data_IF_304917289907
#
_entry.id   IF_304917289907
#
_cell.length_a   1.000
_cell.length_b   1.000
_cell.length_c   1.000
_cell.angle_alpha   90.00
_cell.angle_beta   90.00
_cell.angle_gamma   90.00
#
_symmetry.space_group_name_H-M   'P 1'
#
loop_
_entity.id
_entity.type
_entity.pdbx_description
1 polymer ?
#
# COMPACT_ATOMS: atom_id res chain seq x y z
N UNK A 1 76.52 36.85 62.24
CA UNK A 1 75.74 37.65 63.41
C UNK A 1 74.25 37.19 62.66
N UNK A 2 73.72 36.60 62.92
CA UNK A 2 72.20 36.53 62.55
C UNK A 2 72.01 35.89 61.15
N UNK A 3 71.33 34.79 61.23
CA UNK A 3 70.02 34.16 59.82
C UNK A 3 68.94 35.00 60.08
N UNK A 4 68.31 35.17 58.59
CA UNK A 4 66.36 34.83 59.00
C UNK A 4 66.54 34.35 57.88
N UNK A 5 65.94 32.98 58.05
CA UNK A 5 64.98 32.35 58.29
C UNK A 5 63.84 32.59 56.58
N UNK A 6 63.52 32.61 55.82
CA UNK A 6 62.35 32.99 54.42
C UNK A 6 61.91 31.43 54.09
N UNK A 7 60.51 31.11 55.18
CA UNK A 7 60.40 29.75 54.62
C UNK A 7 58.94 30.16 52.80
N UNK A 8 59.48 29.36 52.23
CA UNK A 8 58.89 29.31 50.67
C UNK A 8 57.51 28.14 51.16
N UNK A 9 56.44 28.87 51.00
CA UNK A 9 55.11 28.15 51.49
C UNK A 9 54.36 27.67 49.46
N UNK A 10 55.07 26.49 49.11
CA UNK A 10 54.25 25.94 48.08
C UNK A 10 53.10 25.37 47.68
N UNK A 11 52.23 26.93 47.67
CA UNK A 11 50.89 26.55 47.07
C UNK A 11 50.64 25.79 46.15
N UNK A 12 50.44 24.50 46.51
CA UNK A 12 49.81 23.20 45.91
C UNK A 12 48.41 23.79 44.99
N UNK A 13 48.36 24.32 43.84
CA UNK A 13 47.10 24.10 42.82
C UNK A 13 46.87 22.95 42.56
N UNK A 14 45.79 22.32 42.94
CA UNK A 14 45.08 21.00 42.70
C UNK A 14 44.28 21.49 41.53
N UNK A 15 44.62 20.43 40.42
CA UNK A 15 43.59 20.65 38.96
C UNK A 15 42.06 20.45 39.41
N UNK A 16 41.11 21.28 39.48
CA UNK A 16 39.41 21.01 39.05
C UNK A 16 39.14 20.47 37.76
N UNK A 17 39.19 19.27 37.99
CA UNK A 17 38.50 17.89 37.24
C UNK A 17 37.02 18.76 36.49
N UNK A 18 36.83 19.57 35.91
CA UNK A 18 35.26 19.85 35.21
C UNK A 18 34.87 18.80 34.14
N UNK A 19 34.22 17.71 35.21
CA UNK A 19 32.97 16.59 34.82
C UNK A 19 32.43 17.47 33.63
N UNK A 20 32.26 16.87 32.77
CA UNK A 20 31.04 17.87 31.50
C UNK A 20 30.42 16.40 31.70
N UNK A 21 28.99 16.45 32.46
CA UNK A 21 28.30 15.56 32.01
C UNK A 21 27.61 15.95 31.13
N UNK A 22 28.10 15.49 29.39
CA UNK A 22 27.23 15.13 28.70
C UNK A 22 25.58 14.53 29.19
N UNK A 23 24.69 15.38 29.35
CA UNK A 23 23.29 15.15 29.50
C UNK A 23 23.12 14.52 28.09
N UNK A 24 23.21 13.42 27.38
CA UNK A 24 22.34 12.84 26.08
C UNK A 24 21.16 13.28 26.23
N UNK A 25 19.81 14.31 25.86
CA UNK A 25 18.77 14.53 25.65
C UNK A 25 18.19 13.38 24.46
N UNK A 26 17.31 12.65 25.35
CA UNK A 26 16.88 11.55 24.03
C UNK A 26 16.53 12.35 22.76
N UNK A 27 16.90 11.98 22.04
CA UNK A 27 16.61 12.98 20.52
C UNK A 27 14.67 12.34 20.92
N UNK A 28 13.51 13.21 20.95
CA UNK A 28 12.74 12.66 21.07
C UNK A 28 12.21 11.91 19.40
N UNK A 29 12.01 10.79 19.65
CA UNK A 29 11.81 9.73 18.67
C UNK A 29 10.50 10.61 18.10
N UNK A 30 9.94 11.35 17.40
CA UNK A 30 8.85 11.37 16.56
C UNK A 30 7.93 10.21 16.59
N UNK A 31 6.92 9.89 17.21
CA UNK A 31 6.26 8.92 17.29
C UNK A 31 5.96 8.09 15.47
N UNK A 32 6.24 6.44 15.64
CA UNK A 32 5.75 6.38 14.45
C UNK A 32 4.27 6.41 14.36
N UNK A 33 3.86 7.50 13.01
CA UNK A 33 1.86 7.06 12.96
C UNK A 33 1.90 6.10 11.58
N UNK A 34 0.20 5.96 12.10
CA UNK A 34 -0.41 5.43 11.09
C UNK A 34 -0.59 5.97 9.94
N UNK A 35 -1.80 5.84 8.71
CA UNK A 35 -2.34 6.66 7.83
C UNK A 35 -3.55 7.68 8.53
N UNK A 36 -3.61 7.58 9.02
CA UNK A 36 -4.79 8.67 10.38
C UNK A 36 -3.83 9.59 10.79
N UNK A 37 -2.66 9.46 11.00
CA UNK A 37 -1.91 10.56 11.82
C UNK A 37 -1.92 9.58 13.01
N UNK A 38 -2.71 8.42 13.69
CA UNK A 38 -2.41 8.19 15.04
C UNK A 38 -1.34 7.24 15.57
N UNK A 39 -0.81 8.30 16.46
CA UNK A 39 0.29 7.34 17.24
C UNK A 39 0.50 6.21 17.55
N UNK A 40 1.11 5.04 16.87
CA UNK A 40 1.48 3.54 17.56
C UNK A 40 2.50 3.50 18.11
N UNK A 41 1.20 3.13 19.73
CA UNK A 41 1.83 3.45 20.99
C UNK A 41 2.88 2.34 21.35
N UNK A 42 2.60 1.44 20.59
CA UNK A 42 3.79 -0.17 20.58
C UNK A 42 4.97 0.21 19.76
N UNK A 43 6.00 -0.78 20.44
CA UNK A 43 7.61 -0.91 19.69
C UNK A 43 7.82 -2.15 20.10
N UNK A 44 8.18 -3.02 18.71
CA UNK A 44 8.22 -4.09 18.54
C UNK A 44 7.44 -5.14 19.17
N UNK A 45 6.41 -5.25 18.15
CA UNK A 45 5.02 -5.78 18.65
C UNK A 45 6.01 -7.25 18.29
N UNK A 46 5.09 -8.45 19.48
CA UNK A 46 5.41 -9.61 19.31
C UNK A 46 4.27 -10.44 18.79
N UNK A 47 2.98 -10.25 19.08
CA UNK A 47 1.46 -10.65 19.39
C UNK A 47 0.81 -9.88 17.91
N UNK A 48 1.24 -9.90 16.83
CA UNK A 48 0.50 -9.08 15.35
C UNK A 48 -0.59 -9.67 14.71
N UNK A 49 -1.99 -9.26 14.61
CA UNK A 49 -2.70 -9.90 14.20
C UNK A 49 -3.09 -8.39 13.03
N UNK A 50 -3.35 -9.01 11.84
CA UNK A 50 -3.43 -8.38 10.59
C UNK A 50 -5.02 -8.93 9.84
N UNK A 51 -5.44 -7.60 9.80
CA UNK A 51 -7.13 -8.01 9.02
C UNK A 51 -6.99 -7.41 7.62
N UNK A 52 -6.20 -8.08 7.18
CA UNK A 52 -5.81 -7.69 5.34
C UNK A 52 -4.72 -8.32 4.72
N UNK A 53 -5.10 -9.32 3.86
CA UNK A 53 -4.11 -10.47 3.24
C UNK A 53 -2.84 -9.49 2.74
N UNK A 54 -3.07 -8.51 2.22
CA UNK A 54 -1.77 -7.36 1.55
C UNK A 54 -1.09 -7.00 2.09
N UNK A 55 -1.67 -6.35 3.69
CA UNK A 55 -0.96 -5.84 4.78
C UNK A 55 -0.16 -7.52 5.51
N UNK A 56 -1.03 -8.31 5.29
CA UNK A 56 -0.12 -9.35 6.67
C UNK A 56 0.54 -9.80 5.43
N UNK A 57 1.18 -9.98 4.53
CA UNK A 57 2.11 -10.01 3.17
C UNK A 57 3.19 -9.40 3.65
N UNK A 58 3.06 -7.52 3.65
CA UNK A 58 4.00 -6.39 3.60
C UNK A 58 4.47 -6.57 5.01
N UNK A 59 3.97 -6.92 6.30
CA UNK A 59 4.36 -7.01 7.69
C UNK A 59 5.49 -8.37 7.62
N UNK A 60 5.19 -9.27 6.84
CA UNK A 60 6.01 -10.57 6.60
C UNK A 60 6.92 -10.08 6.23
N UNK A 61 7.11 -9.09 5.23
CA UNK A 61 8.19 -8.73 3.63
C UNK A 61 9.11 -7.75 4.75
N UNK A 62 8.37 -7.05 6.00
CA UNK A 62 9.07 -6.35 6.62
C UNK A 62 10.11 -7.20 8.22
N UNK A 63 9.48 -8.63 8.04
CA UNK A 63 10.31 -9.33 9.07
C UNK A 63 9.56 -9.50 9.88
N UNK A 64 8.71 -9.15 10.50
CA UNK A 64 7.83 -9.33 11.30
C UNK A 64 6.61 -10.67 11.29
N UNK A 65 6.25 -11.26 12.37
CA UNK A 65 5.32 -12.77 12.58
C UNK A 65 4.32 -12.15 13.00
N UNK A 66 3.01 -13.05 12.53
CA UNK A 66 1.92 -13.00 12.78
C UNK A 66 1.25 -14.03 13.65
N UNK A 67 0.37 -14.05 14.57
CA UNK A 67 -0.74 -14.82 15.24
C UNK A 67 -2.06 -14.78 14.88
N UNK A 68 -2.76 -13.85 14.22
CA UNK A 68 -3.95 -14.16 13.29
C UNK A 68 -3.99 -13.81 11.99
N UNK A 69 -4.46 -13.94 11.36
CA UNK A 69 -5.18 -13.18 9.94
C UNK A 69 -6.32 -13.47 9.41
N UNK A 70 -6.79 -12.84 8.77
CA UNK A 70 -8.28 -12.54 7.54
C UNK A 70 -7.79 -13.89 6.72
N UNK A 71 -8.96 -14.79 5.99
CA UNK A 71 -8.53 -15.78 5.15
C UNK A 71 -8.30 -15.76 3.86
N UNK A 72 -8.21 -14.12 3.28
CA UNK A 72 -7.73 -13.71 2.28
C UNK A 72 -6.09 -13.74 2.39
N UNK A 73 -5.57 -13.25 3.38
CA UNK A 73 -4.41 -13.74 3.65
C UNK A 73 -3.62 -14.94 3.07
N UNK A 74 -4.44 -16.67 2.82
CA UNK A 74 -4.46 -17.81 2.38
C UNK A 74 -4.55 -17.77 1.45
N UNK A 75 -6.12 -17.50 1.13
CA UNK A 75 -6.57 -17.67 -0.15
C UNK A 75 -6.39 -16.90 -1.86
N UNK A 76 -5.85 -15.46 -1.09
CA UNK A 76 -5.24 -14.76 -2.21
C UNK A 76 -4.26 -14.15 -2.53
N UNK A 77 -3.72 -14.45 -1.43
CA UNK A 77 -2.02 -13.37 -1.26
C UNK A 77 -1.57 -15.44 -1.20
N UNK A 78 -1.86 -16.44 -1.29
CA UNK A 78 -0.84 -17.58 -0.91
C UNK A 78 0.23 -17.92 0.47
N UNK A 79 -0.62 -17.19 1.08
CA UNK A 79 0.89 -17.36 2.38
C UNK A 79 0.82 -18.54 3.27
N UNK A 80 1.69 -18.75 3.25
CA UNK A 80 1.47 -20.21 4.35
C UNK A 80 2.22 -19.46 5.73
N UNK A 81 1.65 -19.91 6.98
CA UNK A 81 1.70 -18.84 8.30
C UNK A 81 0.83 -20.24 8.80
N UNK A 82 1.47 -20.09 10.23
CA UNK A 82 0.46 -20.43 11.51
C UNK A 82 0.01 -20.43 12.31
N UNK A 83 -0.46 -18.69 11.75
CA UNK A 83 -1.38 -17.84 12.07
C UNK A 83 -2.64 -18.17 12.31
N UNK A 84 -3.94 -18.11 12.50
CA UNK A 84 -4.70 -18.60 13.04
C UNK A 84 -5.70 -17.31 12.27
N UNK A 85 -6.59 -18.32 11.38
CA UNK A 85 -7.74 -17.65 10.70
C UNK A 85 -8.48 -16.67 11.65
N UNK A 86 -8.73 -15.03 11.37
CA UNK A 86 -9.70 -14.75 12.35
C UNK A 86 -11.22 -14.27 11.84
N UNK A 87 -11.78 -14.34 10.60
CA UNK A 87 -12.56 -14.60 9.72
C UNK A 87 -11.80 -13.77 8.43
N UNK A 88 -13.06 -12.95 7.85
CA UNK A 88 -12.80 -12.41 6.75
C UNK A 88 -12.38 -10.83 6.55
N UNK A 89 -12.15 -10.07 5.75
CA UNK A 89 -11.57 -9.16 5.64
C UNK A 89 -12.89 -7.59 5.91
N UNK A 90 -14.14 -8.64 5.15
CA UNK A 90 -15.64 -7.79 5.66
C UNK A 90 -16.01 -8.21 7.00
N UNK A 91 -15.65 -8.92 7.70
CA UNK A 91 -16.14 -9.79 8.67
C UNK A 91 -14.85 -10.28 9.76
N UNK A 92 -14.52 -9.47 10.62
CA UNK A 92 -13.16 -10.05 11.40
C UNK A 92 -14.01 -10.11 12.42
N UNK A 93 -13.93 -11.53 12.94
CA UNK A 93 -14.07 -12.14 14.21
C UNK A 93 -13.25 -11.81 15.42
N UNK A 94 -14.12 -10.85 16.22
CA UNK A 94 -13.56 -9.59 17.39
C UNK A 94 -12.78 -10.59 18.70
N UNK A 95 -14.15 -12.07 18.99
CA UNK A 95 -13.94 -12.68 20.15
C UNK A 95 -12.54 -13.47 19.88
N UNK A 96 -12.48 -13.66 18.21
CA UNK A 96 -10.99 -14.95 18.35
C UNK A 96 -9.88 -13.63 18.22
N UNK A 97 -9.58 -12.56 17.88
CA UNK A 97 -8.82 -11.54 17.73
C UNK A 97 -8.48 -11.08 19.20
N UNK A 98 -9.56 -10.94 20.45
CA UNK A 98 -9.17 -10.97 21.88
C UNK A 98 -8.80 -12.09 21.78
N UNK A 99 -9.27 -13.24 22.08
CA UNK A 99 -8.52 -14.36 22.68
C UNK A 99 -6.73 -14.75 22.28
N UNK A 100 -6.79 -14.20 21.24
CA UNK A 100 -4.88 -14.08 20.78
C UNK A 100 -4.40 -12.94 21.48
N UNK A 101 -4.94 -12.61 22.47
CA UNK A 101 -4.50 -11.34 23.23
C UNK A 101 -3.32 -10.47 22.53
N UNK A 102 -3.42 -9.96 21.40
CA UNK A 102 -2.66 -9.18 20.45
C UNK A 102 -1.93 -7.71 20.99
N UNK A 103 -1.11 -7.52 21.38
CA UNK A 103 -0.17 -6.33 21.42
C UNK A 103 -0.49 -5.00 20.26
N UNK A 104 -0.69 -5.53 18.99
CA UNK A 104 -0.80 -4.64 17.97
C UNK A 104 -1.89 -5.56 16.59
N UNK A 105 -2.52 -5.16 16.20
CA UNK A 105 -3.53 -5.13 15.46
C UNK A 105 -3.63 -3.83 13.92
N UNK A 106 -3.43 -4.73 12.73
CA UNK A 106 -3.06 -4.08 11.48
C UNK A 106 -4.30 -4.14 10.87
N UNK A 107 -4.84 -2.74 10.27
CA UNK A 107 -5.92 -2.96 9.23
C UNK A 107 -5.55 -2.01 7.90
N UNK A 108 -6.78 -2.31 7.21
CA UNK A 108 -7.20 -1.15 6.36
C UNK A 108 -7.94 -0.24 6.78
N UNK A 109 -7.81 1.12 6.28
CA UNK A 109 -8.85 2.51 6.85
C UNK A 109 -9.86 2.59 5.47
N UNK A 110 -9.19 1.68 4.17
CA UNK A 110 -10.94 2.09 3.46
C UNK A 110 -11.68 0.60 3.37
N UNK A 111 -11.57 -0.16 4.51
CA UNK A 111 -12.50 -1.07 4.57
C UNK A 111 -13.15 -1.09 6.00
N UNK A 112 -14.62 -0.23 5.85
CA UNK A 112 -15.50 0.00 7.07
C UNK A 112 -15.99 -0.79 8.24
N UNK A 113 -15.84 -2.15 8.02
CA UNK A 113 -15.60 -3.16 8.78
C UNK A 113 -14.99 -3.34 9.64
N UNK A 114 -13.56 -3.05 9.09
CA UNK A 114 -12.19 -3.17 9.55
C UNK A 114 -11.92 -2.14 10.53
N UNK A 115 -12.75 -0.67 10.11
CA UNK A 115 -12.22 0.37 10.85
C UNK A 115 -13.41 0.54 12.01
N UNK A 116 -15.31 -0.45 11.91
CA UNK A 116 -15.48 -0.51 12.69
C UNK A 116 -14.84 -1.35 13.99
N UNK A 117 -14.10 -2.81 13.50
CA UNK A 117 -13.50 -3.38 14.39
C UNK A 117 -12.49 -2.92 15.18
N UNK A 118 -11.65 -1.62 14.79
CA UNK A 118 -10.33 -1.28 15.50
C UNK A 118 -11.17 -0.40 16.55
N UNK A 119 -12.47 0.52 16.28
CA UNK A 119 -13.08 1.18 17.26
C UNK A 119 -13.63 0.28 18.93
N UNK A 120 -13.43 -0.94 18.30
CA UNK A 120 -14.10 -1.68 19.33
C UNK A 120 -12.52 -2.71 19.94
N UNK A 121 -11.92 -2.58 19.01
CA UNK A 121 -10.52 -3.12 19.83
C UNK A 121 -9.85 -2.27 20.46
N UNK A 122 -9.48 -0.81 20.32
CA UNK A 122 -9.10 0.17 20.56
C UNK A 122 -9.90 0.54 22.43
N UNK A 123 -11.26 0.36 21.91
CA UNK A 123 -12.22 0.58 23.67
C UNK A 123 -11.46 -0.55 24.21
N UNK A 124 -11.32 -1.51 24.01
CA UNK A 124 -10.84 -2.51 24.33
C UNK A 124 -9.69 -2.92 25.27
N UNK A 125 -8.87 -1.72 24.55
CA UNK A 125 -7.02 -1.67 25.32
C UNK A 125 -6.27 -2.00 24.22
N UNK A 126 -7.13 -2.60 23.09
CA UNK A 126 -6.08 -3.44 21.89
C UNK A 126 -5.33 -2.17 20.79
N UNK A 127 -4.01 -1.95 20.69
CA UNK A 127 -3.76 -1.23 20.22
C UNK A 127 -3.87 -1.31 18.26
N UNK A 128 -4.42 -0.39 18.07
CA UNK A 128 -4.64 -0.68 16.16
C UNK A 128 -3.69 0.52 15.47
N UNK A 129 -2.81 -0.09 14.25
CA UNK A 129 -2.85 0.66 13.29
C UNK A 129 -3.61 0.59 12.18
N UNK A 130 -4.43 1.60 11.77
CA UNK A 130 -4.50 1.77 10.19
C UNK A 130 -3.96 2.20 8.85
N UNK A 131 -3.86 1.75 7.40
CA UNK A 131 -3.02 1.82 6.46
C UNK A 131 -4.12 2.42 5.32
N UNK A 132 -3.57 2.68 4.70
CA UNK A 132 -4.13 3.22 3.63
C UNK A 132 -3.14 3.04 2.15
N UNK A 133 -2.96 2.42 1.51
CA UNK A 133 -2.28 2.23 0.27
C UNK A 133 -2.58 2.23 -1.07
N UNK A 134 -2.91 3.16 -2.28
CA UNK A 134 -3.28 3.24 -2.90
C UNK A 134 -2.07 3.46 -4.10
N UNK A 135 -1.01 4.14 -3.27
CA UNK A 135 0.52 4.52 -4.68
C UNK A 135 1.36 3.91 -3.71
N UNK A 136 2.35 3.75 -4.31
CA UNK A 136 3.80 3.42 -3.69
C UNK A 136 3.75 4.06 -3.13
N UNK A 137 4.12 5.32 -2.77
CA UNK A 137 4.75 6.33 -1.75
C UNK A 137 3.81 5.55 -0.68
N UNK A 138 3.00 5.53 -0.57
CA UNK A 138 2.34 4.72 0.93
C UNK A 138 2.27 3.77 1.23
N UNK A 139 2.73 2.94 0.08
CA UNK A 139 2.95 1.34 0.31
C UNK A 139 4.84 1.74 1.37
N UNK A 140 5.75 2.64 0.29
CA UNK A 140 6.95 2.89 0.80
C UNK A 140 7.01 3.51 2.29
N UNK A 141 5.89 4.47 2.94
CA UNK A 141 5.81 4.54 4.24
C UNK A 141 5.18 3.88 4.87
N UNK A 142 4.37 2.73 4.52
CA UNK A 142 3.59 1.81 5.31
C UNK A 142 4.91 0.75 5.58
N UNK A 143 5.38 0.90 4.73
CA UNK A 143 7.07 -0.03 4.84
C UNK A 143 8.39 0.11 5.71
N UNK A 144 8.32 1.86 5.61
CA UNK A 144 8.80 2.35 6.73
C UNK A 144 8.69 2.12 8.34
N UNK A 145 7.41 2.14 8.14
CA UNK A 145 6.75 2.05 9.54
C UNK A 145 6.98 0.53 10.01
N UNK A 146 6.29 -0.52 9.23
CA UNK A 146 6.85 -1.84 9.29
C UNK A 146 8.19 -2.28 10.20
N UNK A 147 9.29 -2.05 8.98
CA UNK A 147 10.28 -2.36 9.53
C UNK A 147 11.21 -1.59 10.58
N UNK A 148 10.83 -0.68 10.77
CA UNK A 148 10.96 0.32 12.26
C UNK A 148 10.26 -0.49 13.59
N UNK A 149 8.79 -1.15 13.67
CA UNK A 149 8.10 -1.69 14.69
C UNK A 149 8.99 -3.31 14.47
N UNK A 150 9.18 -3.74 13.42
CA UNK A 150 10.27 -5.15 13.83
C UNK A 150 11.77 -4.74 13.83
N UNK A 151 12.84 -3.66 13.69
CA UNK A 151 13.78 -3.75 13.83
C UNK A 151 14.83 -3.63 12.84
N UNK A 152 14.09 -4.05 11.74
CA UNK A 152 14.62 -4.72 10.06
C UNK A 152 14.42 -3.66 8.95
N UNK A 153 15.19 -2.48 9.23
CA UNK A 153 15.64 -1.62 8.56
C UNK A 153 16.08 -1.92 7.31
N UNK A 154 17.35 -2.82 7.79
CA UNK A 154 17.88 -3.29 6.47
C UNK A 154 16.90 -4.00 5.40
N UNK A 155 15.39 -4.32 5.89
CA UNK A 155 14.55 -4.93 4.53
C UNK A 155 13.97 -3.46 4.07
N UNK A 156 13.95 -2.78 4.41
CA UNK A 156 13.48 -1.17 3.75
C UNK A 156 14.11 -1.26 2.50
N UNK A 157 15.81 -0.87 3.35
CA UNK A 157 16.65 -0.61 2.35
C UNK A 157 16.89 -1.25 1.18
N UNK A 158 17.17 -2.72 1.47
CA UNK A 158 16.91 -3.64 0.26
C UNK A 158 15.89 -3.47 -0.90
N UNK A 159 14.28 -3.23 -0.59
CA UNK A 159 13.18 -3.19 -0.74
C UNK A 159 13.07 -2.29 -1.84
N UNK A 160 12.66 -0.76 -0.76
CA UNK A 160 12.31 -0.28 -1.30
C UNK A 160 12.81 0.55 -2.36
N UNK A 161 13.98 1.19 -1.82
CA UNK A 161 14.81 2.32 -2.78
C UNK A 161 15.05 1.79 -3.88
N UNK A 162 15.47 0.74 -4.39
CA UNK A 162 15.69 -0.38 -5.54
C UNK A 162 14.19 -0.17 -6.44
N UNK A 163 13.15 -0.46 -5.85
CA UNK A 163 12.00 -0.76 -6.43
C UNK A 163 11.17 0.95 -6.79
N UNK A 164 11.78 1.88 -6.42
CA UNK A 164 11.06 2.94 -6.53
C UNK A 164 12.29 3.67 -7.63
N UNK A 165 13.53 3.15 -7.79
CA UNK A 165 13.90 3.79 -8.80
C UNK A 165 14.17 2.55 -10.24
N UNK A 166 13.36 1.82 -9.93
CA UNK A 166 13.23 0.87 -10.97
C UNK A 166 11.51 1.54 -11.91
N UNK A 167 10.52 2.03 -10.71
CA UNK A 167 9.58 2.83 -11.29
C UNK A 167 9.92 3.64 -11.79
N UNK A 168 10.70 4.44 -11.44
CA UNK A 168 11.18 6.16 -11.94
C UNK A 168 11.69 6.11 -13.72
N UNK A 169 12.50 4.77 -13.93
CA UNK A 169 12.94 4.70 -15.01
C UNK A 169 12.08 4.12 -15.78
N UNK A 170 10.57 3.56 -15.40
CA UNK A 170 9.62 2.83 -16.17
C UNK A 170 8.59 4.41 -16.41
N UNK A 171 8.76 5.17 -15.69
CA UNK A 171 8.06 6.46 -15.96
C UNK A 171 8.88 7.43 -16.32
N UNK A 172 10.12 7.49 -16.86
CA UNK A 172 10.73 8.30 -17.42
C UNK A 172 10.93 7.33 -19.05
N UNK A 173 10.68 5.96 -19.20
CA UNK A 173 10.61 5.84 -20.49
C UNK A 173 9.58 5.87 -21.29
N UNK A 174 8.36 6.16 -20.43
CA UNK A 174 6.93 6.06 -20.64
C UNK A 174 6.90 7.71 -21.35
N UNK A 175 7.18 8.62 -20.66
CA UNK A 175 7.15 10.43 -21.44
C UNK A 175 7.70 10.20 -22.86
N UNK A 176 8.79 9.18 -23.25
CA UNK A 176 9.11 9.57 -24.68
C UNK A 176 8.20 8.75 -25.78
N UNK A 177 6.91 8.88 -25.32
CA UNK A 177 6.08 8.40 -26.13
C UNK A 177 4.82 9.32 -26.05
N UNK A 178 3.88 9.47 -27.13
CA UNK A 178 2.99 9.75 -26.96
C UNK A 178 1.60 9.58 -26.07
N UNK A 179 0.98 10.17 -25.50
CA UNK A 179 0.17 10.16 -24.40
C UNK A 179 -0.90 9.19 -25.11
N UNK A 180 -1.71 8.32 -24.58
CA UNK A 180 -2.73 7.77 -25.29
C UNK A 180 -3.46 7.38 -24.36
N UNK A 181 -4.78 7.85 -25.17
CA UNK A 181 -6.24 7.42 -24.71
C UNK A 181 -6.66 6.34 -24.08
N UNK A 182 -7.05 6.21 -22.61
CA UNK A 182 -7.33 4.72 -22.28
C UNK A 182 -8.80 5.27 -21.24
N UNK A 183 -9.70 4.18 -21.33
CA UNK A 183 -10.90 4.18 -20.26
C UNK A 183 -10.10 2.64 -19.26
N UNK A 184 -10.08 3.29 -18.13
CA UNK A 184 -10.13 1.56 -16.79
C UNK A 184 -11.50 1.73 -16.02
N UNK A 185 -11.64 0.25 -16.89
CA UNK A 185 -13.26 -0.27 -16.28
C UNK A 185 -12.94 -1.09 -15.15
N UNK A 186 -13.62 -1.58 -14.29
CA UNK A 186 -13.63 -2.28 -13.14
C UNK A 186 -15.05 -2.85 -13.36
N UNK A 187 -14.78 -4.01 -13.53
CA UNK A 187 -15.61 -5.38 -13.10
C UNK A 187 -16.58 -5.95 -12.08
N UNK A 188 -17.67 -6.09 -12.45
CA UNK A 188 -18.37 -6.71 -11.17
C UNK A 188 -19.36 -7.48 -11.73
N UNK A 189 -19.57 -8.94 -11.04
CA UNK A 189 -20.52 -9.90 -11.10
C UNK A 189 -22.23 -9.25 -11.65
N UNK A 190 -22.19 -7.69 -11.24
CA UNK A 190 -23.25 -7.18 -10.87
C UNK A 190 -22.86 -6.09 -12.35
N UNK A 191 -21.98 -6.36 -12.80
CA UNK A 191 -22.02 -4.75 -13.90
C UNK A 191 -20.43 -4.40 -14.13
N UNK A 192 -20.58 -2.73 -14.88
CA UNK A 192 -18.98 -2.28 -14.90
C UNK A 192 -19.29 -0.99 -14.63
N UNK A 193 -18.00 -0.38 -13.95
CA UNK A 193 -18.01 0.96 -13.79
C UNK A 193 -16.89 1.48 -14.24
N UNK A 194 -16.67 2.78 -15.01
CA UNK A 194 -15.43 3.35 -14.97
C UNK A 194 -14.93 3.70 -13.35
N UNK A 195 -13.46 3.70 -14.03
CA UNK A 195 -12.50 4.04 -12.86
C UNK A 195 -11.37 5.28 -13.16
N UNK A 196 -11.11 6.34 -12.16
CA UNK A 196 -10.02 7.28 -12.26
C UNK A 196 -9.07 6.79 -11.55
N UNK A 197 -8.16 7.92 -11.44
CA UNK A 197 -6.96 8.13 -10.51
C UNK A 197 -7.37 7.57 -9.09
N UNK A 198 -8.82 7.42 -8.72
CA UNK A 198 -9.20 7.05 -7.63
C UNK A 198 -8.79 6.01 -6.82
N UNK A 199 -7.93 5.26 -7.55
CA UNK A 199 -7.28 3.54 -7.66
C UNK A 199 -6.42 3.31 -7.86
N UNK A 200 -5.20 2.03 -7.27
CA UNK A 200 -3.97 1.54 -7.63
C UNK A 200 -3.73 1.85 -8.95
N UNK A 201 -4.53 0.90 -10.10
CA UNK A 201 -4.44 1.03 -11.44
C UNK A 201 -4.97 2.10 -12.63
N UNK A 202 -5.60 3.24 -11.91
CA UNK A 202 -5.49 4.12 -12.39
C UNK A 202 -4.66 5.24 -11.91
N UNK A 203 -4.27 5.34 -10.66
CA UNK A 203 -2.72 5.99 -10.56
C UNK A 203 -1.82 5.77 -11.25
N UNK A 204 -1.48 4.34 -11.48
CA UNK A 204 -0.42 3.92 -12.12
C UNK A 204 -0.47 4.47 -13.79
N UNK A 205 -1.61 4.03 -14.28
CA UNK A 205 -2.39 4.66 -15.82
C UNK A 205 -1.72 6.37 -15.85
N UNK A 206 -2.05 6.84 -14.43
CA UNK A 206 -2.18 8.58 -14.52
C UNK A 206 -0.23 8.93 -14.42
N UNK A 207 0.70 8.37 -13.76
CA UNK A 207 1.94 8.38 -13.87
C UNK A 207 2.58 7.71 -14.93
N UNK A 208 1.85 6.88 -15.87
CA UNK A 208 2.55 6.77 -17.20
C UNK A 208 2.22 7.67 -18.13
N UNK A 209 1.36 8.52 -17.98
CA UNK A 209 1.07 10.06 -18.76
C UNK A 209 -0.33 9.12 -19.50
N UNK A 210 -0.81 8.37 -19.16
CA UNK A 210 -2.06 8.23 -19.90
C UNK A 210 -3.35 9.29 -19.58
N UNK A 211 -3.87 9.43 -20.37
CA UNK A 211 -5.24 10.67 -21.09
C UNK A 211 -6.65 9.38 -20.49
N UNK A 212 -7.05 9.72 -18.84
CA UNK A 212 -7.86 8.77 -18.71
C UNK A 212 -8.99 9.17 -19.27
N UNK A 213 -9.98 8.74 -20.24
CA UNK A 213 -11.36 9.77 -20.78
C UNK A 213 -12.23 9.63 -19.45
N UNK A 214 -12.52 8.24 -18.04
CA UNK A 214 -13.06 8.74 -17.26
C UNK A 214 -13.32 10.11 -16.75
N UNK A 215 -11.72 10.58 -15.98
CA UNK A 215 -11.56 11.49 -15.55
C UNK A 215 -11.95 12.72 -16.88
N UNK A 216 -11.49 12.82 -17.83
CA UNK A 216 -11.97 13.92 -18.86
C UNK A 216 -13.42 14.14 -19.02
N UNK A 217 -14.44 13.08 -18.78
CA UNK A 217 -15.59 13.26 -18.54
C UNK A 217 -16.08 12.30 -17.23
N UNK A 218 -16.25 13.17 -16.57
CA UNK A 218 -16.80 12.96 -15.36
C UNK A 218 -18.47 12.19 -15.34
N UNK A 219 -19.19 12.51 -16.10
CA UNK A 219 -20.46 12.02 -15.87
C UNK A 219 -20.26 9.95 -16.05
N UNK A 220 -19.00 9.57 -16.96
CA UNK A 220 -18.85 8.21 -17.44
C UNK A 220 -18.38 7.84 -15.79
N UNK A 221 -17.54 9.01 -14.46
CA UNK A 221 -17.70 7.75 -13.69
C UNK A 221 -19.01 7.62 -12.38
N UNK A 222 -19.79 8.83 -12.36
CA UNK A 222 -21.47 8.63 -11.88
C UNK A 222 -22.30 7.23 -12.76
N UNK A 223 -22.61 7.56 -14.51
CA UNK A 223 -23.16 6.18 -15.09
C UNK A 223 -22.49 6.06 -16.13
N UNK A 224 -21.80 4.96 -16.08
CA UNK A 224 -20.92 4.20 -17.61
C UNK A 224 -21.93 3.99 -18.38
N UNK A 225 -22.18 4.55 -19.69
CA UNK A 225 -23.10 3.78 -20.79
C UNK A 225 -22.33 3.35 -22.01
N UNK A 226 -22.58 2.60 -22.94
CA UNK A 226 -21.98 1.91 -24.16
C UNK A 226 -21.75 3.35 -25.07
N UNK A 227 -22.48 4.14 -25.09
CA UNK A 227 -22.34 5.76 -25.69
C UNK A 227 -22.05 6.49 -25.52
N UNK A 228 -21.33 6.47 -24.39
CA UNK A 228 -20.04 7.69 -23.70
C UNK A 228 -18.96 7.00 -24.28
N UNK A 229 -18.74 5.43 -23.82
CA UNK A 229 -17.62 5.17 -24.56
C UNK A 229 -17.46 4.86 -25.81
N UNK A 230 -18.40 5.07 -26.89
CA UNK A 230 -18.28 5.24 -28.05
C UNK A 230 -17.98 6.40 -28.40
N UNK A 231 -18.38 7.39 -27.60
CA UNK A 231 -18.38 8.83 -28.15
C UNK A 231 -16.81 8.87 -28.08
N UNK A 232 -16.39 8.58 -26.65
CA UNK A 232 -15.03 9.06 -26.71
C UNK A 232 -13.48 8.24 -27.07
N UNK A 233 -13.99 7.16 -27.39
CA UNK A 233 -13.05 6.05 -28.68
C UNK A 233 -11.74 5.60 -27.90
N UNK A 234 -11.77 4.91 -26.95
CA UNK A 234 -10.50 5.12 -26.58
C UNK A 234 -9.01 4.22 -27.49
N UNK A 235 -7.84 4.24 -27.33
CA UNK A 235 -7.24 3.53 -27.65
C UNK A 235 -6.94 2.61 -27.23
N UNK A 236 -6.78 2.32 -25.66
CA UNK A 236 -6.68 1.21 -25.01
C UNK A 236 -8.15 1.16 -23.92
N UNK A 237 -8.59 0.02 -23.44
CA UNK A 237 -9.21 -0.50 -22.38
C UNK A 237 -8.91 -1.64 -21.53
N UNK A 238 -8.01 -0.98 -19.85
CA UNK A 238 -8.14 -1.71 -19.09
C UNK A 238 -9.03 -2.16 -17.84
N UNK A 239 -9.33 -3.59 -17.96
CA UNK A 239 -10.09 -3.98 -17.06
C UNK A 239 -9.45 -4.77 -15.80
N UNK A 240 -10.12 -3.94 -14.56
CA UNK A 240 -9.52 -4.53 -13.33
C UNK A 240 -11.22 -5.23 -13.14
N UNK A 241 -10.85 -6.44 -12.51
CA UNK A 241 -12.20 -7.46 -11.61
C UNK A 241 -11.92 -7.36 -10.48
N UNK A 242 -13.12 -7.13 -9.61
CA UNK A 242 -13.56 -6.94 -8.22
C UNK A 242 -14.23 -8.37 -7.81
N UNK A 243 -13.93 -8.88 -6.60
CA UNK A 243 -14.59 -10.45 -6.15
C UNK A 243 -13.71 -11.51 -6.41
N UNK A 244 -13.99 -12.72 -6.23
CA UNK A 244 -13.82 -13.98 -6.09
C UNK A 244 -13.85 -14.20 -7.54
N UNK A 245 -15.03 -14.22 -8.10
CA UNK A 245 -15.22 -14.81 -9.17
C UNK A 245 -15.47 -14.19 -10.54
N UNK A 246 -14.29 -14.44 -11.40
CA UNK A 246 -13.68 -13.16 -12.18
C UNK A 246 -14.54 -13.82 -13.58
N UNK A 247 -14.71 -14.86 -14.04
CA UNK A 247 -15.35 -15.68 -14.62
C UNK A 247 -16.97 -14.34 -15.16
N UNK A 248 -17.39 -14.28 -13.35
CA UNK A 248 -18.46 -14.17 -13.26
C UNK A 248 -18.71 -12.92 -13.69
N UNK A 249 -17.50 -12.36 -13.24
CA UNK A 249 -17.89 -10.63 -13.77
C UNK A 249 -17.45 -10.35 -15.09
N UNK A 250 -16.53 -10.98 -15.67
CA UNK A 250 -16.53 -10.41 -17.14
C UNK A 250 -17.33 -11.34 -18.24
N UNK A 251 -18.04 -12.34 -17.95
CA UNK A 251 -19.23 -13.03 -18.51
C UNK A 251 -20.63 -11.31 -18.21
N UNK A 252 -20.65 -10.65 -16.97
CA UNK A 252 -20.81 -9.48 -17.24
C UNK A 252 -21.61 -8.74 -17.77
N UNK A 253 -19.77 -7.83 -18.37
CA UNK A 253 -19.21 -7.43 -19.28
C UNK A 253 -19.14 -7.31 -20.20
N UNK A 254 -19.35 -8.63 -20.78
CA UNK A 254 -19.86 -8.98 -22.31
C UNK A 254 -20.70 -9.67 -23.17
N UNK A 255 -21.76 -9.92 -21.45
CA UNK A 255 -23.32 -9.44 -21.84
C UNK A 255 -23.85 -8.50 -21.78
N UNK A 256 -23.23 -7.31 -21.17
CA UNK A 256 -23.47 -6.07 -21.28
C UNK A 256 -23.23 -5.34 -22.63
N UNK A 257 -22.19 -5.10 -23.05
CA UNK A 257 -21.69 -4.50 -24.15
C UNK A 257 -20.65 -5.08 -25.71
N UNK A 258 -19.91 -6.62 -25.07
CA UNK A 258 -19.53 -7.64 -26.08
C UNK A 258 -20.02 -7.80 -27.25
N UNK A 259 -21.45 -8.51 -27.60
CA UNK A 259 -22.17 -8.52 -27.82
C UNK A 259 -22.33 -7.62 -29.44
N UNK A 260 -22.23 -5.77 -28.87
CA UNK A 260 -22.78 -5.07 -29.65
C UNK A 260 -21.88 -4.79 -30.70
N UNK A 261 -22.29 -4.71 -31.98
CA UNK A 261 -21.55 -3.99 -33.22
C UNK A 261 -20.97 -2.86 -32.63
N UNK A 262 -21.47 -2.14 -32.13
CA UNK A 262 -21.11 -0.72 -31.31
C UNK A 262 -19.37 -0.51 -30.45
N UNK A 263 -19.84 -1.86 -29.34
CA UNK A 263 -18.51 -1.90 -28.72
C UNK A 263 -17.69 -2.84 -29.65
N UNK A 264 -17.68 -3.62 -30.45
CA UNK A 264 -16.51 -4.56 -31.57
C UNK A 264 -15.80 -2.77 -32.26
N UNK A 265 -16.70 -1.84 -33.02
CA UNK A 265 -16.49 -0.92 -33.87
C UNK A 265 -15.37 0.05 -33.06
N UNK A 266 -15.26 -0.31 -31.63
CA UNK A 266 -14.35 0.74 -30.92
C UNK A 266 -12.80 0.27 -31.20
N UNK A 267 -12.10 1.43 -31.83
CA UNK A 267 -10.77 0.82 -31.94
C UNK A 267 -9.46 0.44 -30.92
N UNK A 268 -9.57 0.47 -29.61
CA UNK A 268 -9.47 -0.64 -28.72
C UNK A 268 -9.32 -1.73 -28.70
N UNK A 269 -11.27 -2.25 -29.32
CA UNK A 269 -11.46 -3.32 -29.12
C UNK A 269 -10.71 -4.00 -30.53
N UNK A 270 -11.60 -3.09 -31.84
CA UNK A 270 -10.98 -3.72 -33.21
C UNK A 270 -9.01 -4.04 -32.88
N UNK A 271 -8.43 -3.13 -32.61
CA UNK A 271 -7.15 -3.59 -32.81
C UNK A 271 -6.39 -4.27 -31.50
N UNK A 272 -7.30 -4.94 -30.51
CA UNK A 272 -7.02 -6.13 -30.02
C UNK A 272 -6.51 -5.71 -28.53
N UNK A 273 -6.70 -4.28 -27.91
CA UNK A 273 -6.07 -3.67 -27.08
C UNK A 273 -7.03 -3.09 -26.05
N UNK A 274 -8.00 -4.27 -25.35
CA UNK A 274 -8.57 -4.45 -24.43
C UNK A 274 -8.10 -5.80 -23.51
N UNK A 275 -7.57 -5.15 -22.20
CA UNK A 275 -6.39 -6.13 -21.08
C UNK A 275 -7.18 -6.13 -19.89
N UNK A 276 -7.45 -7.22 -19.64
CA UNK A 276 -7.61 -7.78 -18.25
C UNK A 276 -6.37 -7.70 -17.33
N UNK A 277 -6.87 -7.30 -16.02
CA UNK A 277 -5.09 -6.81 -15.66
C UNK A 277 -5.20 -7.55 -14.48
N UNK A 278 -4.06 -8.51 -14.33
CA UNK A 278 -3.61 -9.37 -13.21
C UNK A 278 -4.40 -8.85 -11.49
N UNK A 279 -5.21 -9.48 -10.80
CA UNK A 279 -5.51 -9.24 -9.68
C UNK A 279 -4.26 -8.94 -8.65
N UNK A 280 -3.13 -10.10 -8.52
CA UNK A 280 -2.54 -9.86 -7.69
C UNK A 280 -1.04 -8.51 -7.79
N UNK A 281 -1.34 -7.87 -9.64
CA UNK A 281 -0.70 -6.71 -9.31
C UNK A 281 -1.62 -5.34 -9.47
N UNK A 282 -2.71 -5.99 -9.73
CA UNK A 282 -3.49 -4.32 -9.84
C UNK A 282 -5.28 -4.49 -9.41
N UNK A 283 -5.25 -5.40 -8.25
CA UNK A 283 -6.31 -5.83 -7.61
C UNK A 283 -6.35 -5.46 -6.01
N UNK A 284 -5.51 -6.66 -5.77
CA UNK A 284 -4.78 -7.02 -4.01
C UNK A 284 -3.43 -5.73 -4.06
N UNK A 285 -3.03 -5.26 -3.36
CA UNK A 285 -1.99 -4.26 -3.15
C UNK A 285 -0.66 -5.47 -3.78
N UNK A 286 0.17 -4.63 -4.91
CA UNK A 286 1.12 -5.59 -5.07
C UNK A 286 2.43 -5.63 -4.60
N UNK A 287 2.49 -4.73 -2.85
CA UNK A 287 3.98 -5.30 -2.61
C UNK A 287 5.27 -4.82 -3.32
N UNK A 288 6.10 -6.22 -2.88
CA UNK A 288 7.23 -5.74 -3.04
C UNK A 288 7.08 -5.73 -5.03
N UNK A 289 6.15 -6.01 -5.75
CA UNK A 289 5.94 -5.97 -6.84
C UNK A 289 5.53 -4.57 -7.21
N UNK A 290 5.86 -3.89 -6.92
CA UNK A 290 4.80 -2.38 -7.35
C UNK A 290 6.20 -1.93 -8.93
N UNK A 291 6.89 -2.08 -9.40
CA UNK A 291 7.67 -2.06 -9.87
C UNK A 291 7.37 -2.92 -11.13
N UNK A 292 7.05 -4.17 -11.19
CA UNK A 292 6.49 -5.11 -12.29
C UNK A 292 5.29 -4.85 -12.20
N UNK A 293 4.24 -4.10 -11.65
CA UNK A 293 3.27 -3.58 -12.34
C UNK A 293 2.98 -2.56 -13.14
N UNK A 294 4.10 -1.54 -12.81
CA UNK A 294 4.16 -0.33 -13.97
C UNK A 294 5.31 -0.75 -15.34
N UNK A 295 6.08 -2.14 -14.98
CA UNK A 295 6.76 -2.61 -16.09
C UNK A 295 5.59 -3.18 -17.15
N UNK A 296 4.50 -3.78 -16.27
CA UNK A 296 3.83 -4.56 -16.95
C UNK A 296 2.58 -3.50 -17.90
N UNK A 297 2.20 -2.60 -17.45
CA UNK A 297 1.33 -1.41 -17.88
C UNK A 297 1.95 -0.64 -19.19
N UNK A 298 3.42 -0.57 -18.57
CA UNK A 298 3.93 0.10 -19.60
C UNK A 298 4.14 -0.62 -20.91
N UNK A 299 4.78 -1.69 -20.95
CA UNK A 299 4.56 -2.63 -21.77
C UNK A 299 3.18 -3.18 -22.69
N UNK A 300 2.18 -2.97 -21.87
CA UNK A 300 0.87 -3.40 -22.77
C UNK A 300 0.31 -1.55 -23.49
N UNK A 301 0.83 -0.98 -23.33
CA UNK A 301 0.76 0.53 -23.69
C UNK A 301 1.46 0.90 -25.07
N UNK A 302 3.34 0.68 -24.63
CA UNK A 302 3.92 0.99 -25.67
C UNK A 302 4.89 -0.42 -26.31
N UNK A 303 4.54 -1.30 -25.88
CA UNK A 303 5.10 -2.59 -26.41
C UNK A 303 6.89 -3.00 -26.35
N UNK A 304 7.44 -1.95 -24.44
CA UNK A 304 8.74 -2.07 -24.27
C UNK A 304 8.76 -3.84 -23.05
#
# INVERSE_FOLDING_TARGET
MTARNARDSARRRAPVLLFLLLVLLPAAALGLCDSRGAEIAVQAPQRVVCLYGSYAEAWTLAGGTLCGVTDDAVSERGMTCDAQIIGTTKSPNLELILALDPDLVILSEDIAAQVSAAQTLEAAGVPCAAFRVDTVQEYAQMMDVFTQLTGRRDLYDAQIPPMLAQIDAVIAGAKAHEAPTVLLLRAYSTGVKAKGADNLAGVMLHDLGCDNLAERVPSMLEELTLESIVAADPDCIFISVMGSDEDAALAALDASWGQSPAWQALRAVSAGRVYVLPKDLFHYKPNARWGESYAYLSNLLFGE
#
